data_IF_957439800703
#
_entry.id   IF_957439800703
#
_cell.length_a   1.000
_cell.length_b   1.000
_cell.length_c   1.000
_cell.angle_alpha   90.00
_cell.angle_beta   90.00
_cell.angle_gamma   90.00
#
_symmetry.space_group_name_H-M   'P 1'
#
loop_
_entity.id
_entity.type
_entity.pdbx_description
1 polymer ?
#
# COMPACT_ATOMS: atom_id res chain seq x y z
N UNK A 1 -2.91 -2.64 -5.03
CA UNK A 1 -2.19 -3.46 -4.05
C UNK A 1 -2.08 -2.75 -3.16
N UNK A 2 -2.33 -2.49 -1.83
CA UNK A 2 -2.24 -1.87 -0.95
C UNK A 2 -0.75 -2.24 -0.16
N UNK A 3 -0.18 -1.03 0.25
CA UNK A 3 1.46 -1.31 1.19
C UNK A 3 0.74 -1.44 2.62
N UNK A 4 0.97 -2.68 3.01
CA UNK A 4 0.72 -3.26 4.81
C UNK A 4 1.97 -2.71 5.40
N UNK A 5 2.50 -3.00 5.48
CA UNK A 5 4.08 -2.91 5.99
C UNK A 5 5.17 -2.51 5.36
N UNK A 6 5.94 -1.26 5.87
CA UNK A 6 6.97 -1.23 5.30
C UNK A 6 8.35 -1.35 6.41
N UNK A 7 9.79 -2.04 5.96
CA UNK A 7 10.35 -2.88 6.67
C UNK A 7 11.80 -2.23 6.35
N UNK A 8 12.54 -2.21 7.51
CA UNK A 8 13.74 -2.04 7.56
C UNK A 8 14.72 -2.35 8.82
N UNK A 9 15.95 -2.51 8.90
CA UNK A 9 16.72 -2.33 9.87
C UNK A 9 16.74 -1.37 10.86
N UNK A 10 17.31 -2.17 12.03
CA UNK A 10 17.44 -0.82 13.65
C UNK A 10 18.22 -0.28 13.23
N UNK A 11 19.31 -0.14 11.69
CA UNK A 11 20.18 1.01 11.71
C UNK A 11 20.06 2.20 10.45
N UNK A 12 18.40 2.16 10.46
CA UNK A 12 17.85 2.60 9.23
C UNK A 12 16.26 3.11 9.98
N UNK A 13 15.95 2.85 11.50
CA UNK A 13 14.75 3.03 12.26
C UNK A 13 14.42 4.30 11.59
N UNK A 14 15.16 5.02 11.77
CA UNK A 14 14.83 6.42 12.44
C UNK A 14 15.61 7.69 10.70
N UNK A 15 15.61 6.81 9.68
CA UNK A 15 15.70 7.58 8.52
C UNK A 15 14.41 8.45 8.17
N UNK A 16 14.41 9.77 8.17
CA UNK A 16 13.05 10.80 7.83
C UNK A 16 12.60 9.63 6.90
N UNK A 17 12.87 9.46 5.64
CA UNK A 17 12.06 8.79 4.28
C UNK A 17 11.93 7.26 4.82
N UNK A 18 12.28 6.90 5.63
CA UNK A 18 10.96 5.68 5.87
C UNK A 18 9.87 6.26 6.84
N UNK A 19 10.10 7.08 7.25
CA UNK A 19 9.27 7.54 8.69
C UNK A 19 7.71 8.36 7.18
N UNK A 20 8.30 8.90 6.63
CA UNK A 20 7.71 9.47 5.64
C UNK A 20 6.91 8.52 4.58
N UNK A 21 7.86 7.69 3.96
CA UNK A 21 7.00 6.96 3.09
C UNK A 21 5.80 5.62 4.25
N UNK A 22 6.32 5.23 5.54
CA UNK A 22 5.52 4.76 6.39
C UNK A 22 4.18 5.70 6.59
N UNK A 23 3.91 6.69 6.91
CA UNK A 23 2.89 8.20 7.20
C UNK A 23 2.33 8.02 5.85
N UNK A 24 2.66 8.72 4.31
CA UNK A 24 2.10 8.37 3.47
C UNK A 24 1.15 6.96 2.95
N UNK A 25 2.05 5.99 2.82
CA UNK A 25 1.13 4.82 2.67
C UNK A 25 0.31 4.08 3.88
N UNK A 26 0.22 5.16 4.98
CA UNK A 26 -0.48 4.72 6.21
C UNK A 26 -0.37 3.29 6.70
N UNK A 27 0.97 2.79 6.20
CA UNK A 27 1.48 1.75 6.34
C UNK A 27 2.19 1.26 7.97
N UNK A 28 1.72 0.04 8.60
CA UNK A 28 2.82 -0.22 9.88
C UNK A 28 4.46 -0.25 9.34
N UNK A 29 4.87 0.39 10.56
CA UNK A 29 6.36 -0.01 10.35
C UNK A 29 6.77 -1.51 11.10
N UNK A 30 7.78 -2.09 10.24
CA UNK A 30 8.57 -3.29 11.09
C UNK A 30 9.88 -3.02 10.88
N UNK A 31 10.50 -3.20 12.15
CA UNK A 31 11.84 -3.61 12.19
C UNK A 31 12.79 -4.80 12.50
N UNK A 32 13.57 -5.23 11.31
CA UNK A 32 14.63 -6.17 11.95
C UNK A 32 16.09 -6.07 12.20
N UNK A 33 16.57 -6.97 13.47
CA UNK A 33 17.69 -7.17 13.50
C UNK A 33 18.62 -7.56 12.38
N UNK A 34 19.93 -7.78 12.45
CA UNK A 34 20.84 -8.00 11.35
C UNK A 34 20.58 -9.42 11.67
N UNK A 35 20.55 -10.38 12.60
CA UNK A 35 21.00 -11.34 12.93
C UNK A 35 19.74 -12.49 12.33
N UNK A 36 18.55 -11.59 12.21
CA UNK A 36 17.03 -12.15 11.78
C UNK A 36 17.31 -12.34 10.18
N UNK A 37 17.85 -11.40 9.59
CA UNK A 37 18.00 -11.83 8.13
C UNK A 37 19.60 -12.36 7.64
N UNK A 38 20.13 -13.03 8.07
CA UNK A 38 21.77 -13.38 7.92
C UNK A 38 21.52 -14.67 6.51
N UNK A 39 20.21 -15.19 7.34
CA UNK A 39 19.97 -16.61 6.29
C UNK A 39 19.14 -16.96 5.14
N UNK A 40 18.58 -15.36 5.16
CA UNK A 40 17.36 -15.06 4.15
C UNK A 40 17.92 -15.29 2.41
N UNK A 41 18.12 -15.80 2.13
CA UNK A 41 18.26 -16.36 0.35
C UNK A 41 17.84 -14.94 -0.48
N UNK A 42 18.25 -13.92 -0.96
CA UNK A 42 18.08 -12.93 -1.67
C UNK A 42 18.89 -12.54 -3.30
N UNK A 43 18.10 -12.63 -3.86
CA UNK A 43 18.44 -12.29 -5.61
C UNK A 43 19.55 -11.71 -5.80
N UNK A 44 19.79 -10.04 -5.36
CA UNK A 44 20.85 -9.54 -4.81
C UNK A 44 21.40 -9.46 -4.02
N UNK A 45 22.43 -10.45 -3.67
CA UNK A 45 23.28 -10.14 -2.49
C UNK A 45 24.44 -9.01 -2.71
N UNK A 46 25.01 -8.18 -1.66
CA UNK A 46 26.00 -7.51 -2.11
C UNK A 46 26.90 -7.50 -0.17
N UNK A 47 28.31 -7.79 -0.81
CA UNK A 47 29.29 -8.43 0.53
C UNK A 47 29.94 -6.92 1.32
N UNK A 48 29.70 -5.34 0.04
CA UNK A 48 29.65 -4.56 0.65
C UNK A 48 28.32 -4.12 2.03
N UNK A 49 27.25 -4.58 1.49
CA UNK A 49 26.06 -4.27 2.47
C UNK A 49 25.72 -5.20 3.91
N UNK A 50 26.28 -6.28 3.66
CA UNK A 50 27.01 -7.05 4.71
C UNK A 50 27.80 -6.76 5.47
N UNK A 51 28.97 -6.11 5.22
CA UNK A 51 29.70 -5.69 6.20
C UNK A 51 29.69 -4.62 6.94
N UNK A 52 28.65 -3.79 5.99
CA UNK A 52 28.37 -2.70 7.32
C UNK A 52 26.89 -2.99 8.13
N UNK A 53 25.77 -3.83 7.46
CA UNK A 53 24.50 -3.86 8.11
C UNK A 53 24.24 -5.63 8.30
N UNK A 54 25.48 -6.42 8.14
CA UNK A 54 25.33 -7.82 8.72
C UNK A 54 24.26 -8.80 7.66
N UNK A 55 23.82 -7.87 6.57
CA UNK A 55 22.72 -8.66 6.29
C UNK A 55 23.37 -8.49 4.56
N UNK A 56 23.27 -9.19 3.21
CA UNK A 56 23.28 -9.15 2.12
C UNK A 56 22.67 -8.36 1.18
N UNK A 57 21.32 -8.26 1.62
CA UNK A 57 20.36 -7.03 1.12
C UNK A 57 19.49 -6.73 1.83
N UNK A 58 19.38 -5.32 2.54
CA UNK A 58 17.97 -4.98 3.62
C UNK A 58 16.81 -5.24 3.09
N UNK A 59 16.50 -4.77 1.71
CA UNK A 59 15.36 -4.16 0.95
C UNK A 59 14.90 -5.09 0.58
N UNK A 60 15.60 -6.68 0.04
CA UNK A 60 14.78 -7.72 -0.19
C UNK A 60 15.02 -8.32 0.79
N UNK A 61 15.62 -8.91 2.23
CA UNK A 61 15.69 -9.70 2.50
C UNK A 61 14.92 -9.18 3.93
N UNK A 62 14.13 -8.12 4.43
CA UNK A 62 13.10 -7.34 4.85
C UNK A 62 12.25 -7.66 4.35
N UNK A 63 11.88 -7.63 2.90
CA UNK A 63 10.39 -7.79 2.36
C UNK A 63 9.95 -9.27 2.41
N UNK A 64 11.07 -10.02 2.12
CA UNK A 64 11.09 -11.84 2.25
C UNK A 64 10.34 -12.27 3.58
N UNK A 65 11.02 -11.76 4.56
CA UNK A 65 11.09 -11.79 5.81
C UNK A 65 9.37 -11.54 6.68
N UNK A 66 9.65 -10.49 6.03
CA UNK A 66 8.12 -9.64 6.96
C UNK A 66 6.63 -10.69 6.39
N UNK A 67 7.07 -10.81 4.75
CA UNK A 67 5.75 -11.33 3.73
C UNK A 67 5.56 -12.99 3.80
N UNK A 68 6.65 -13.40 4.97
CA UNK A 68 6.83 -14.65 5.00
C UNK A 68 6.73 -15.97 3.79
N UNK A 69 7.65 -15.52 2.87
CA UNK A 69 7.93 -15.72 1.32
C UNK A 69 9.25 -15.70 0.51
N UNK A 70 9.43 -16.60 -0.02
CA UNK A 70 10.46 -16.36 -0.69
C UNK A 70 11.05 -16.23 -2.11
N UNK A 71 9.81 -15.18 -2.45
CA UNK A 71 9.76 -14.94 -4.17
C UNK A 71 9.04 -12.99 -3.83
N UNK A 72 9.72 -12.25 -4.46
CA UNK A 72 9.70 -10.91 -4.39
C UNK A 72 8.99 -10.65 -5.64
N UNK A 73 7.55 -9.58 -5.34
CA UNK A 73 7.22 -9.32 -6.43
C UNK A 73 7.79 -8.19 -7.17
N UNK A 74 8.56 -7.17 -6.45
CA UNK A 74 9.91 -6.15 -7.60
C UNK A 74 10.93 -6.37 -6.57
N UNK A 75 11.98 -7.32 -7.01
CA UNK A 75 13.39 -7.22 -7.01
C UNK A 75 13.93 -5.57 -6.44
N UNK A 76 14.99 -5.86 -5.94
CA UNK A 76 15.83 -4.57 -5.35
C UNK A 76 16.27 -3.33 -6.49
N UNK A 77 15.03 -2.61 -6.46
CA UNK A 77 15.85 -1.24 -7.11
C UNK A 77 15.93 -0.20 -6.21
N UNK A 78 17.15 0.37 -7.43
CA UNK A 78 17.34 1.81 -7.16
C UNK A 78 17.04 2.68 -7.05
N UNK A 79 16.77 4.19 -6.17
CA UNK A 79 16.21 5.13 -6.65
C UNK A 79 17.36 5.94 -6.09
N UNK A 80 17.06 7.85 -6.50
CA UNK A 80 18.42 8.71 -6.00
C UNK A 80 17.19 10.40 -6.11
N UNK A 81 17.31 10.22 -4.53
CA UNK A 81 15.95 11.51 -3.93
C UNK A 81 17.07 12.79 -4.39
N UNK A 82 18.30 12.91 -4.30
CA UNK A 82 19.38 14.08 -4.32
C UNK A 82 20.47 13.59 -4.91
N UNK A 83 22.05 14.11 -5.97
CA UNK A 83 22.66 13.74 -5.80
C UNK A 83 23.71 13.19 -4.57
N UNK A 84 23.96 11.77 -4.85
CA UNK A 84 24.66 11.67 -3.27
C UNK A 84 23.95 10.79 -2.06
N UNK A 85 22.25 10.98 -2.31
CA UNK A 85 21.16 10.28 -1.95
C UNK A 85 20.11 9.24 -2.07
N UNK A 86 20.91 8.28 -1.71
CA UNK A 86 21.06 6.89 -3.11
C UNK A 86 19.93 5.95 -1.74
N UNK A 87 18.93 5.18 -2.19
CA UNK A 87 17.47 4.60 -1.23
C UNK A 87 17.73 3.30 -2.34
N UNK A 88 17.52 2.28 -1.87
CA UNK A 88 17.06 0.90 -2.55
C UNK A 88 15.29 0.40 -1.72
N UNK A 89 14.79 -0.34 -2.32
CA UNK A 89 13.60 -0.74 -2.04
C UNK A 89 13.29 -2.47 -3.11
N UNK A 90 12.62 -2.85 -2.31
CA UNK A 90 11.97 -4.40 -2.93
C UNK A 90 10.57 -4.25 -2.18
N UNK A 91 9.67 -5.33 -2.94
CA UNK A 91 8.46 -5.54 -2.93
C UNK A 91 8.06 -6.94 -2.80
N UNK A 92 8.12 -7.83 -1.19
CA UNK A 92 7.07 -8.96 -1.54
C UNK A 92 5.68 -8.82 -1.46
N UNK A 93 5.23 -9.86 -1.68
CA UNK A 93 3.50 -10.08 -2.05
C UNK A 93 3.33 -11.14 -0.25
N UNK A 94 2.73 -10.30 0.41
CA UNK A 94 2.21 -11.56 1.62
C UNK A 94 1.10 -12.30 1.14
N UNK A 95 0.76 -13.51 0.79
CA UNK A 95 -0.07 -14.02 0.42
C UNK A 95 -1.11 -15.07 1.28
N UNK A 96 -0.66 -14.80 2.91
CA UNK A 96 -1.32 -15.04 4.03
C UNK A 96 -1.75 -14.15 4.64
N UNK A 97 -1.68 -12.80 4.54
CA UNK A 97 -1.89 -11.62 4.99
C UNK A 97 -3.63 -12.02 5.03
N UNK A 98 -3.94 -11.77 6.04
CA UNK A 98 -5.66 -11.61 5.86
C UNK A 98 -6.59 -10.23 5.34
N UNK A 99 -6.94 -10.30 4.45
CA UNK A 99 -7.13 -9.78 3.42
C UNK A 99 -9.08 -8.89 4.08
N UNK A 100 -8.65 -7.98 5.01
CA UNK A 100 -9.64 -7.19 5.56
C UNK A 100 -9.86 -5.74 4.99
N UNK A 101 -10.60 -6.25 3.78
CA UNK A 101 -11.35 -4.91 3.41
C UNK A 101 -12.26 -4.25 4.25
N UNK A 102 -12.54 -2.65 3.98
CA UNK A 102 -13.81 -2.53 4.96
C UNK A 102 -14.89 -1.88 3.75
N UNK A 103 -16.03 -1.55 4.05
CA UNK A 103 -17.41 -1.18 2.87
C UNK A 103 -17.89 -0.65 3.81
N UNK A 104 -17.83 0.89 3.25
CA UNK A 104 -18.48 2.07 4.54
C UNK A 104 -19.76 2.21 2.91
N UNK A 105 -20.69 2.46 3.77
CA UNK A 105 -22.07 2.91 2.98
C UNK A 105 -22.28 4.43 3.22
N UNK A 106 -21.79 5.59 2.17
CA UNK A 106 -21.75 6.91 1.90
C UNK A 106 -23.29 7.24 1.65
N UNK A 107 -23.84 7.92 2.54
CA UNK A 107 -25.03 9.16 1.49
C UNK A 107 -24.53 9.60 0.85
N UNK A 108 -25.18 10.18 -0.34
CA UNK A 108 -24.94 11.48 -1.14
C UNK A 108 -25.38 12.54 -0.54
N UNK A 109 -26.55 12.74 -0.28
CA UNK A 109 -26.76 13.47 0.26
C UNK A 109 -28.18 13.74 -0.82
N UNK A 110 -28.75 15.40 -1.12
CA UNK A 110 -29.87 15.57 -1.78
C UNK A 110 -29.72 15.65 -3.23
N UNK A 111 -28.37 15.45 -3.54
CA UNK A 111 -28.15 15.51 -5.30
C UNK A 111 -26.70 17.11 -5.18
N UNK A 112 -26.69 17.50 -4.42
CA UNK A 112 -25.81 18.52 -4.21
C UNK A 112 -24.42 17.80 -3.68
N UNK A 113 -22.84 18.11 -3.80
CA UNK A 113 -21.81 17.62 -3.50
C UNK A 113 -21.52 18.18 -2.56
N UNK A 114 -21.53 19.65 -1.95
CA UNK A 114 -21.01 20.24 -1.21
C UNK A 114 -22.36 19.41 -0.08
N UNK A 115 -23.12 19.05 -0.02
CA UNK A 115 -24.48 18.67 1.20
C UNK A 115 -24.15 17.43 1.48
N UNK A 116 -22.85 16.78 1.14
CA UNK A 116 -22.27 15.36 1.56
C UNK A 116 -21.73 15.61 3.13
N UNK A 117 -22.02 14.81 3.68
CA UNK A 117 -21.84 14.82 5.46
C UNK A 117 -19.83 14.98 5.56
N UNK A 118 -19.54 15.45 6.60
CA UNK A 118 -17.92 15.92 6.33
C UNK A 118 -17.28 14.27 6.68
N UNK A 119 -17.86 13.15 7.13
CA UNK A 119 -17.78 11.97 7.48
C UNK A 119 -17.62 11.34 5.76
N UNK A 120 -18.56 10.97 5.33
CA UNK A 120 -18.80 10.48 3.57
C UNK A 120 -17.31 11.82 2.98
N UNK A 121 -17.41 12.77 2.61
CA UNK A 121 -16.29 13.14 1.69
C UNK A 121 -14.82 12.40 2.42
N UNK A 122 -14.48 12.34 3.71
CA UNK A 122 -13.12 11.64 4.02
C UNK A 122 -13.36 10.50 3.84
N UNK A 123 -14.43 9.71 3.42
CA UNK A 123 -14.23 8.29 3.31
C UNK A 123 -14.37 8.06 1.87
N UNK A 124 -15.07 8.68 1.04
CA UNK A 124 -14.56 9.13 -0.37
C UNK A 124 -12.85 9.31 -0.38
N UNK A 125 -12.58 10.47 0.02
CA UNK A 125 -11.23 10.89 -0.26
C UNK A 125 -9.83 9.80 0.19
N UNK A 126 -10.58 8.84 1.12
CA UNK A 126 -9.45 7.37 1.55
C UNK A 126 -9.77 6.19 0.75
N UNK A 127 -10.47 5.71 0.28
CA UNK A 127 -11.44 4.77 -0.54
C UNK A 127 -10.36 4.18 -2.34
N UNK A 128 -10.23 2.96 -1.69
CA UNK A 128 -9.37 2.80 -3.40
C UNK A 128 -10.51 1.94 -4.14
N UNK A 129 -11.71 2.17 -3.95
CA UNK A 129 -12.82 1.62 -5.00
C UNK A 129 -13.73 2.46 -4.28
N UNK A 130 -14.99 3.32 -5.40
CA UNK A 130 -15.98 3.89 -5.11
C UNK A 130 -16.45 3.28 -5.99
N UNK A 131 -17.80 2.56 -5.54
CA UNK A 131 -18.98 2.22 -6.58
C UNK A 131 -20.26 3.19 -6.27
N UNK A 132 -20.92 3.91 -6.98
CA UNK A 132 -21.55 4.79 -6.80
C UNK A 132 -22.95 4.61 -7.77
N UNK A 133 -24.49 5.15 -7.45
CA UNK A 133 -25.36 4.87 -8.30
C UNK A 133 -25.62 6.27 -9.47
N UNK A 134 -24.92 5.64 -10.40
CA UNK A 134 -24.82 6.68 -11.29
C UNK A 134 -25.84 7.33 -12.27
N UNK A 135 -27.08 6.31 -11.12
CA UNK A 135 -28.90 7.25 -12.29
C UNK A 135 -29.00 7.91 -11.00
N UNK A 136 -28.76 7.79 -9.40
CA UNK A 136 -29.59 8.37 -8.51
C UNK A 136 -28.11 9.74 -8.27
N UNK A 137 -26.93 9.32 -8.02
CA UNK A 137 -25.48 10.16 -7.34
C UNK A 137 -24.92 10.79 -8.59
N UNK A 138 -25.08 11.94 -8.24
CA UNK A 138 -24.27 13.45 -8.84
C UNK A 138 -22.46 12.64 -9.48
N UNK A 139 -22.27 12.85 -10.19
CA UNK A 139 -20.63 12.14 -10.87
C UNK A 139 -19.46 13.26 -10.03
N UNK A 140 -20.17 14.45 -9.46
CA UNK A 140 -19.28 15.41 -9.05
C UNK A 140 -18.83 14.64 -7.53
N UNK A 141 -19.99 13.81 -6.83
CA UNK A 141 -18.98 13.43 -5.53
C UNK A 141 -18.49 12.67 -5.80
N UNK A 142 -17.71 11.71 -6.78
CA UNK A 142 -16.63 10.98 -7.00
C UNK A 142 -15.19 11.76 -7.81
N UNK A 143 -15.41 13.38 -7.53
CA UNK A 143 -13.98 14.26 -7.88
C UNK A 143 -13.43 13.62 -6.42
N UNK A 144 -14.26 13.71 -5.16
CA UNK A 144 -13.36 14.05 -4.16
C UNK A 144 -12.59 12.39 -4.07
N UNK A 145 -12.70 11.23 -5.07
CA UNK A 145 -11.80 10.16 -5.02
C UNK A 145 -10.11 10.44 -4.96
N UNK A 146 -9.37 9.63 -4.06
CA UNK A 146 -8.00 10.25 -4.11
C UNK A 146 -7.45 9.77 -5.43
N UNK A 147 -6.31 10.04 -6.13
CA UNK A 147 -5.08 9.72 -6.73
C UNK A 147 -5.09 8.04 -7.01
N UNK A 148 -5.62 7.34 -8.21
CA UNK A 148 -5.30 5.98 -7.86
C UNK A 148 -6.60 4.96 -7.81
N UNK A 149 -7.48 5.39 -6.97
CA UNK A 149 -8.57 4.96 -6.59
C UNK A 149 -9.81 4.59 -7.96
N UNK A 150 -10.11 3.37 -7.95
CA UNK A 150 -10.94 3.16 -9.15
C UNK A 150 -12.16 3.61 -8.56
N UNK A 151 -12.93 4.49 -9.46
CA UNK A 151 -14.81 4.63 -9.50
C UNK A 151 -14.96 4.11 -10.43
N UNK A 152 -16.23 3.43 -10.44
CA UNK A 152 -17.65 2.46 -11.23
C UNK A 152 -18.88 2.90 -10.93
N UNK A 153 -19.61 3.16 -11.80
CA UNK A 153 -21.20 3.41 -11.87
C UNK A 153 -21.54 1.99 -11.96
N UNK A 154 -22.59 2.29 -10.81
CA UNK A 154 -23.58 0.48 -10.88
C UNK A 154 -24.96 0.66 -11.71
N UNK A 155 -24.62 1.75 -12.24
CA UNK A 155 -25.95 1.70 -13.05
C UNK A 155 -26.06 0.35 -14.32
N UNK A 156 -25.37 0.27 -14.90
CA UNK A 156 -25.61 -1.00 -15.60
C UNK A 156 -24.42 -2.32 -15.24
N UNK A 157 -24.10 -2.43 -13.89
CA UNK A 157 -23.37 -3.53 -13.47
C UNK A 157 -24.56 -4.38 -13.14
N UNK A 158 -24.49 -5.58 -13.17
CA UNK A 158 -24.73 -6.42 -11.79
C UNK A 158 -24.62 -6.79 -10.38
N UNK A 159 -25.27 -7.63 -9.99
CA UNK A 159 -25.27 -8.03 -8.08
C UNK A 159 -23.47 -8.38 -8.29
N UNK A 160 -23.79 -9.66 -9.01
CA UNK A 160 -22.19 -10.41 -8.80
C UNK A 160 -21.16 -9.36 -9.71
N UNK A 161 -21.29 -8.62 -10.39
CA UNK A 161 -19.99 -7.66 -10.97
C UNK A 161 -19.62 -6.51 -9.70
N UNK A 162 -20.80 -6.06 -9.36
CA UNK A 162 -20.41 -5.51 -7.76
C UNK A 162 -19.79 -6.22 -6.72
N UNK A 163 -20.34 -7.24 -6.48
CA UNK A 163 -19.58 -8.32 -5.20
C UNK A 163 -18.06 -8.68 -6.02
N UNK A 164 -17.98 -9.00 -7.22
CA UNK A 164 -16.56 -9.26 -7.58
C UNK A 164 -15.59 -7.58 -7.61
N UNK A 165 -15.70 -6.39 -7.73
CA UNK A 165 -15.26 -5.76 -7.24
C UNK A 165 -14.60 -5.34 -6.37
N UNK A 166 -15.82 -5.13 -5.15
CA UNK A 166 -15.48 -5.06 -4.23
C UNK A 166 -14.50 -5.88 -3.21
N UNK A 167 -14.87 -7.69 -3.70
CA UNK A 167 -13.89 -8.45 -3.59
C UNK A 167 -12.12 -8.00 -4.28
N UNK A 168 -12.29 -7.97 -5.53
CA UNK A 168 -10.82 -7.63 -5.76
C UNK A 168 -10.60 -6.52 -5.24
N UNK A 169 -11.02 -5.10 -4.79
CA UNK A 169 -10.33 -4.25 -3.83
C UNK A 169 -10.33 -4.42 -2.32
N UNK A 170 -11.21 -5.76 -1.94
CA UNK A 170 -10.44 -5.87 -0.48
C UNK A 170 -8.79 -6.78 -0.64
N UNK A 171 -8.75 -7.06 -1.78
CA UNK A 171 -7.09 -7.76 -2.14
C UNK A 171 -6.33 -7.40 -2.23
#
# INVERSE_FOLDING_TARGET
>A
LAVKVVTTIELKKDEPMVADLVRNLSAKMQIYRPEELKDIEVPNPSGKVFEVTGAYSVSEATALKSAGNTKLLLEKQKGQVTPGNDFTFAVALDREAERSGFIEIVGAGPGDPELVSVRGKRLLEKADLILYAGSLVPIELTYYAKPGATVRSSASMTLEEQFALMKYASL
#
